data_IF_755525120353
#
_entry.id   IF_755525120353
#
_cell.length_a   1.000
_cell.length_b   1.000
_cell.length_c   1.000
_cell.angle_alpha   90.00
_cell.angle_beta   90.00
_cell.angle_gamma   90.00
#
_symmetry.space_group_name_H-M   'P 1'
#
loop_
_entity.id
_entity.type
_entity.pdbx_description
1 polymer ?
#
# COMPACT_ATOMS: atom_id res chain seq x y z
N UNK A 1 -9.98 -18.41 -13.24
CA UNK A 1 -10.12 -16.93 -13.92
C UNK A 1 -9.87 -15.65 -13.58
N UNK A 2 -9.51 -15.09 -14.27
CA UNK A 2 -8.93 -13.18 -13.25
C UNK A 2 -10.43 -13.02 -13.11
N UNK A 3 -10.56 -12.14 -11.95
CA UNK A 3 -11.66 -11.74 -11.39
C UNK A 3 -11.86 -9.80 -11.98
N UNK A 4 -10.60 -9.54 -11.99
CA UNK A 4 -10.93 -8.30 -12.68
C UNK A 4 -9.27 -7.94 -13.24
N UNK A 5 -10.00 -7.12 -14.72
CA UNK A 5 -8.72 -7.52 -15.80
C UNK A 5 -8.43 -5.41 -16.10
N UNK A 6 -7.59 -5.09 -16.28
CA UNK A 6 -7.44 -3.33 -16.71
C UNK A 6 -6.46 -4.21 -17.83
N UNK A 7 -6.68 -3.48 -19.13
CA UNK A 7 -6.38 -3.55 -20.32
C UNK A 7 -5.94 -1.85 -20.90
N UNK A 8 -4.85 -1.57 -20.85
CA UNK A 8 -4.51 0.04 -21.38
C UNK A 8 -5.12 0.70 -20.90
N UNK A 9 -5.45 0.83 -19.69
CA UNK A 9 -6.68 1.53 -18.83
C UNK A 9 -5.97 3.19 -18.52
N UNK A 10 -6.79 3.97 -19.26
CA UNK A 10 -6.42 5.49 -19.17
C UNK A 10 -8.03 6.84 -18.74
N UNK A 11 -7.42 7.15 -17.83
CA UNK A 11 -8.16 8.86 -17.87
C UNK A 11 -7.59 9.91 -18.03
N UNK A 12 -7.68 10.74 -18.74
CA UNK A 12 -7.50 12.49 -18.68
C UNK A 12 -8.71 12.75 -18.20
N UNK A 13 -8.46 14.05 -17.49
CA UNK A 13 -9.07 15.17 -17.41
C UNK A 13 -8.59 16.80 -18.21
N UNK A 14 -9.61 16.50 -19.19
CA UNK A 14 -9.30 17.12 -20.25
C UNK A 14 -7.46 17.36 -20.82
N UNK A 15 -6.83 17.98 -20.52
CA UNK A 15 -5.46 17.86 -21.04
C UNK A 15 -4.45 17.21 -20.35
N UNK A 16 -4.79 16.82 -18.96
CA UNK A 16 -3.71 16.36 -17.82
C UNK A 16 -4.46 15.12 -17.94
N UNK A 17 -3.19 13.91 -17.78
CA UNK A 17 -3.60 12.73 -18.13
C UNK A 17 -3.05 12.46 -16.58
N UNK A 18 -4.49 11.47 -15.90
CA UNK A 18 -4.06 10.89 -14.30
C UNK A 18 -4.09 9.88 -14.41
N UNK A 19 -4.44 8.76 -15.44
CA UNK A 19 -4.07 7.48 -15.36
C UNK A 19 -3.75 7.35 -17.03
N UNK A 20 -2.42 6.70 -17.24
CA UNK A 20 -1.64 6.52 -18.15
C UNK A 20 -1.53 5.16 -18.60
N UNK A 21 -2.34 4.44 -19.48
CA UNK A 21 -2.25 2.70 -19.71
C UNK A 21 -2.31 1.74 -18.78
N UNK A 22 -2.44 1.91 -18.11
CA UNK A 22 -2.77 0.66 -17.09
C UNK A 22 -3.06 -0.62 -17.42
N UNK A 23 -2.02 -1.59 -17.31
CA UNK A 23 -2.50 -3.44 -17.49
C UNK A 23 -2.60 -3.73 -15.81
N UNK A 24 -3.15 -4.49 -15.79
CA UNK A 24 -3.69 -5.51 -14.37
C UNK A 24 -4.63 -6.45 -14.63
N UNK A 25 -3.68 -7.39 -14.09
CA UNK A 25 -5.15 -8.27 -13.63
C UNK A 25 -4.83 -8.88 -12.20
N UNK A 26 -5.97 -9.37 -11.89
CA UNK A 26 -6.01 -9.38 -10.26
C UNK A 26 -7.21 -11.37 -10.14
N UNK A 27 -6.28 -11.72 -9.63
CA UNK A 27 -6.80 -13.07 -9.68
C UNK A 27 -8.36 -13.15 -8.45
N UNK A 28 -8.75 -14.32 -8.69
CA UNK A 28 -9.96 -14.54 -7.86
C UNK A 28 -9.60 -14.59 -6.43
N UNK A 29 -10.42 -14.51 -5.28
CA UNK A 29 -9.92 -14.08 -4.43
C UNK A 29 -8.56 -13.43 -3.68
N UNK A 30 -8.00 -12.71 -4.67
CA UNK A 30 -6.49 -12.13 -4.63
C UNK A 30 -6.87 -10.51 -4.06
N UNK A 31 -6.20 -9.78 -2.65
CA UNK A 31 -6.05 -8.61 -2.44
C UNK A 31 -4.85 -7.84 -3.17
N UNK A 32 -5.23 -6.83 -3.57
CA UNK A 32 -4.16 -6.33 -4.21
C UNK A 32 -4.33 -5.17 -3.68
N UNK A 33 -3.27 -4.45 -3.41
CA UNK A 33 -3.15 -2.74 -2.65
C UNK A 33 -2.55 -2.02 -3.47
N UNK A 34 -2.91 -0.82 -3.72
CA UNK A 34 -2.26 -0.20 -4.62
C UNK A 34 -1.83 1.11 -3.94
N UNK A 35 -0.56 1.58 -3.76
CA UNK A 35 0.08 2.56 -2.52
C UNK A 35 1.04 3.65 -3.75
N UNK A 36 0.98 4.79 -3.59
CA UNK A 36 2.05 5.68 -4.02
C UNK A 36 1.72 7.05 -3.49
N UNK A 37 2.59 7.85 -3.57
CA UNK A 37 2.66 9.76 -3.57
C UNK A 37 0.85 9.85 -3.48
N UNK A 38 0.57 10.95 -2.97
CA UNK A 38 -0.72 11.70 -3.60
C UNK A 38 -0.63 12.32 -4.72
N UNK A 39 -1.74 12.03 -5.17
CA UNK A 39 -2.49 12.90 -6.84
C UNK A 39 -1.65 11.88 -8.38
N UNK A 40 -0.67 10.21 -7.59
CA UNK A 40 -0.71 9.16 -8.77
C UNK A 40 -1.52 8.61 -9.28
N UNK A 41 -2.69 8.86 -8.89
CA UNK A 41 -3.91 8.33 -9.39
C UNK A 41 -4.74 7.11 -9.05
N UNK A 42 -4.47 6.85 -8.10
CA UNK A 42 -4.88 5.47 -7.09
C UNK A 42 -6.41 5.36 -6.93
N UNK A 43 -6.77 6.38 -6.34
CA UNK A 43 -8.28 6.80 -6.23
C UNK A 43 -9.06 7.12 -7.87
N UNK A 44 -8.03 7.43 -8.17
CA UNK A 44 -8.91 7.86 -10.07
C UNK A 44 -8.81 6.77 -10.54
N UNK A 45 -8.43 5.54 -10.13
CA UNK A 45 -8.55 4.34 -10.80
C UNK A 45 -9.41 3.46 -10.50
N UNK A 46 -9.19 3.53 -8.42
CA UNK A 46 -10.49 2.66 -7.95
C UNK A 46 -11.58 3.00 -8.65
N UNK A 47 -12.04 4.42 -8.32
CA UNK A 47 -13.54 5.14 -9.05
C UNK A 47 -13.57 4.72 -10.48
N UNK A 48 -12.71 4.39 -11.31
CA UNK A 48 -12.91 3.85 -12.51
C UNK A 48 -13.41 2.45 -12.58
N UNK A 49 -12.71 1.59 -12.23
CA UNK A 49 -13.16 0.20 -11.73
C UNK A 49 -14.70 0.49 -11.22
N UNK A 50 -15.02 1.14 -9.80
CA UNK A 50 -16.39 1.03 -9.60
C UNK A 50 -17.48 1.89 -10.12
N UNK A 51 -17.27 2.55 -11.51
CA UNK A 51 -17.65 3.03 -12.32
C UNK A 51 -18.42 4.93 -12.12
N UNK A 52 -17.77 5.03 -11.27
CA UNK A 52 -18.18 6.78 -10.40
C UNK A 52 -17.02 7.77 -11.43
N UNK A 53 -16.43 6.86 -11.87
CA UNK A 53 -15.36 7.95 -13.29
C UNK A 53 -15.33 6.93 -14.32
N UNK A 54 -16.01 8.07 -15.50
CA UNK A 54 -15.58 7.35 -16.55
C UNK A 54 -14.28 7.34 -17.22
N UNK A 55 -13.83 6.15 -17.92
CA UNK A 55 -13.10 5.36 -18.70
C UNK A 55 -12.38 6.36 -19.98
N UNK A 56 -11.06 6.69 -19.97
CA UNK A 56 -11.22 7.93 -21.36
C UNK A 56 -10.53 6.85 -22.72
N UNK A 57 -10.14 5.47 -22.26
CA UNK A 57 -9.96 4.48 -23.18
C UNK A 57 -9.17 3.44 -22.69
N UNK A 58 -9.15 2.48 -23.35
CA UNK A 58 -8.20 0.41 -22.65
C UNK A 58 -9.94 0.16 -22.47
N UNK A 59 -9.91 -0.96 -21.67
CA UNK A 59 -10.71 -1.86 -21.30
C UNK A 59 -10.84 -2.40 -19.71
N UNK A 60 -11.88 -2.49 -19.08
CA UNK A 60 -11.94 -2.98 -17.91
C UNK A 60 -12.86 -4.30 -17.80
N UNK A 61 -12.61 -5.55 -17.45
CA UNK A 61 -13.57 -6.55 -17.30
C UNK A 61 -13.40 -6.69 -16.15
N UNK A 62 -14.57 -7.05 -15.63
CA UNK A 62 -15.19 -8.25 -14.03
C UNK A 62 -15.85 -9.42 -14.42
N UNK A 63 -15.30 -10.72 -13.88
CA UNK A 63 -15.60 -11.81 -14.08
C UNK A 63 -15.75 -12.21 -15.50
N UNK A 64 -14.87 -11.60 -16.42
CA UNK A 64 -14.49 -11.81 -17.71
C UNK A 64 -15.32 -11.02 -18.51
N UNK A 65 -16.53 -10.30 -18.08
CA UNK A 65 -17.28 -9.24 -18.74
C UNK A 65 -16.79 -8.03 -18.93
N UNK A 66 -17.17 -7.19 -19.96
CA UNK A 66 -16.13 -5.86 -20.18
C UNK A 66 -17.42 -4.83 -19.87
N UNK A 67 -17.09 -4.66 -18.54
CA UNK A 67 -18.04 -2.98 -17.80
C UNK A 67 -17.36 -1.75 -17.69
N UNK A 68 -16.87 -1.24 -18.94
CA UNK A 68 -16.42 -0.26 -18.75
C UNK A 68 -17.21 1.21 -18.83
N UNK A 69 -18.61 0.34 -19.82
CA UNK A 69 -19.84 1.50 -19.70
C UNK A 69 -20.99 1.09 -18.79
N UNK A 70 -20.71 0.19 -18.43
CA UNK A 70 -21.57 0.02 -16.98
C UNK A 70 -21.79 0.57 -15.99
N UNK A 71 -23.51 0.74 -15.55
CA UNK A 71 -23.41 1.69 -14.46
C UNK A 71 -22.92 0.80 -13.22
N UNK A 72 -22.75 1.83 -12.35
CA UNK A 72 -21.73 1.21 -10.97
C UNK A 72 -22.71 0.50 -9.89
N UNK A 73 -23.96 0.82 -10.18
CA UNK A 73 -24.96 0.07 -9.81
C UNK A 73 -25.10 -1.90 -10.25
N UNK A 74 -24.87 -2.26 -11.05
CA UNK A 74 -24.75 -3.04 -12.08
C UNK A 74 -23.24 -4.16 -11.92
N UNK A 75 -22.59 -3.17 -11.54
CA UNK A 75 -20.99 -3.89 -12.05
C UNK A 75 -20.81 -5.03 -10.56
N UNK A 76 -21.88 -5.14 -10.12
CA UNK A 76 -22.07 -6.45 -9.17
C UNK A 76 -20.01 -6.01 -8.06
N UNK A 77 -20.43 -5.16 -7.63
CA UNK A 77 -19.12 -4.40 -6.53
C UNK A 77 -19.54 -3.98 -5.28
N UNK A 78 -18.47 -3.71 -4.37
CA UNK A 78 -18.86 -2.87 -3.20
C UNK A 78 -17.83 -2.16 -2.95
N UNK A 79 -17.97 -0.81 -2.58
CA UNK A 79 -17.07 0.18 -2.21
C UNK A 79 -17.04 0.20 -0.76
N UNK A 80 -16.23 0.89 -0.34
CA UNK A 80 -16.38 0.85 1.00
C UNK A 80 -15.20 2.43 1.19
N UNK A 81 -16.03 3.29 1.53
CA UNK A 81 -15.00 4.68 1.41
C UNK A 81 -14.62 5.34 2.60
N UNK A 82 -13.84 6.16 2.10
CA UNK A 82 -12.56 6.93 3.42
C UNK A 82 -13.38 7.25 4.70
N UNK A 83 -14.55 8.21 4.29
CA UNK A 83 -15.81 8.79 5.29
C UNK A 83 -16.75 7.85 5.30
N UNK A 84 -16.99 6.58 5.48
CA UNK A 84 -17.70 5.13 5.68
C UNK A 84 -18.69 5.56 4.81
N UNK A 85 -19.62 6.67 4.24
CA UNK A 85 -20.66 7.01 3.51
C UNK A 85 -21.81 6.26 4.42
N UNK A 86 -22.10 6.03 5.93
CA UNK A 86 -23.25 5.83 6.40
C UNK A 86 -24.44 6.85 6.17
N UNK A 87 -25.34 6.69 5.91
CA UNK A 87 -26.90 7.58 6.26
C UNK A 87 -26.47 7.58 7.62
N UNK A 88 -26.72 9.03 7.65
CA UNK A 88 -27.05 9.50 9.43
C UNK A 88 -28.35 9.92 10.13
N UNK A 89 -29.09 9.52 9.12
CA UNK A 89 -30.49 9.40 10.16
C UNK A 89 -30.97 7.91 9.58
N UNK A 90 -30.58 7.08 9.21
CA UNK A 90 -30.51 5.67 9.47
C UNK A 90 -30.33 4.78 10.68
N UNK A 91 -31.05 4.00 11.41
CA UNK A 91 -29.79 3.19 11.90
C UNK A 91 -29.21 1.84 11.11
N UNK A 92 -28.28 1.23 11.76
CA UNK A 92 -27.18 0.21 11.26
C UNK A 92 -28.03 -0.61 10.46
N UNK A 93 -29.03 -1.09 11.23
CA UNK A 93 -29.52 -2.25 10.67
C UNK A 93 -30.16 -1.69 8.59
N UNK A 94 -30.94 -0.18 8.84
CA UNK A 94 -31.29 0.07 8.20
C UNK A 94 -30.46 0.60 6.67
N UNK A 95 -28.86 0.65 7.85
CA UNK A 95 -27.76 0.71 6.50
C UNK A 95 -27.56 -0.37 5.92
N UNK A 96 -27.43 -1.46 6.32
CA UNK A 96 -27.34 -2.84 5.91
C UNK A 96 -28.24 -2.78 4.86
N UNK A 97 -29.66 -2.92 5.17
CA UNK A 97 -30.54 -3.26 4.00
C UNK A 97 -30.98 -2.60 3.11
N UNK A 98 -30.49 -1.27 3.29
CA UNK A 98 -30.56 -0.17 2.08
C UNK A 98 -30.70 -0.69 0.59
N UNK A 99 -29.17 -1.45 0.38
CA UNK A 99 -28.86 -1.64 -0.67
C UNK A 99 -29.46 -2.91 -1.20
N UNK A 100 -29.74 -3.65 -0.32
CA UNK A 100 -30.74 -5.24 -0.74
C UNK A 100 -31.96 -4.39 -1.25
N UNK A 101 -32.74 -3.75 -0.65
CA UNK A 101 -34.03 -3.23 -0.54
C UNK A 101 -34.34 -2.44 -2.21
N UNK A 102 -33.32 -1.83 -2.37
CA UNK A 102 -33.11 -1.08 -3.83
C UNK A 102 -33.35 -2.06 -5.14
N UNK A 103 -32.41 -3.56 -4.55
CA UNK A 103 -32.71 -4.00 -5.17
C UNK A 103 -33.54 -5.40 -5.49
N UNK A 104 -34.16 -5.06 -4.60
CA UNK A 104 -35.96 -6.09 -4.34
C UNK A 104 -35.52 -7.67 -4.14
N UNK A 105 -34.39 -7.87 -2.94
CA UNK A 105 -34.09 -8.82 -2.30
C UNK A 105 -35.44 -8.99 -1.51
N UNK A 106 -35.84 -10.63 -1.28
CA UNK A 106 -37.06 -10.60 -0.29
C UNK A 106 -36.18 -10.81 1.25
N UNK A 107 -37.27 -10.15 2.00
CA UNK A 107 -36.70 -10.05 3.05
C UNK A 107 -36.24 -10.72 4.41
N UNK A 108 -37.00 -12.57 3.98
CA UNK A 108 -36.09 -12.99 4.51
C UNK A 108 -34.44 -13.54 4.61
N UNK A 109 -34.51 -13.18 3.05
CA UNK A 109 -32.61 -13.02 2.66
C UNK A 109 -32.26 -11.92 3.15
N UNK A 110 -33.09 -10.95 3.11
CA UNK A 110 -32.52 -9.66 3.85
C UNK A 110 -32.07 -9.77 5.27
N UNK A 111 -32.65 -10.22 6.33
CA UNK A 111 -32.67 -10.50 7.37
C UNK A 111 -31.56 -11.56 7.55
N UNK A 112 -31.25 -12.73 6.68
CA UNK A 112 -30.45 -13.92 6.78
C UNK A 112 -29.02 -12.93 6.52
N UNK A 113 -28.89 -12.39 5.81
CA UNK A 113 -27.43 -11.79 5.18
C UNK A 113 -27.12 -10.54 6.37
N UNK A 114 -27.68 -9.93 7.02
CA UNK A 114 -27.41 -9.09 7.94
C UNK A 114 -27.09 -9.58 8.99
N UNK A 115 -27.84 -10.29 9.69
CA UNK A 115 -27.61 -11.54 10.98
C UNK A 115 -25.84 -11.96 10.30
N UNK A 116 -25.95 -12.63 9.54
CA UNK A 116 -24.23 -13.34 9.00
C UNK A 116 -23.41 -11.98 9.09
N UNK A 117 -23.90 -11.29 8.21
CA UNK A 117 -22.63 -9.77 8.39
C UNK A 117 -22.35 -9.06 10.01
N UNK A 118 -23.71 -9.00 10.87
CA UNK A 118 -23.73 -8.84 11.96
C UNK A 118 -22.80 -9.86 12.50
N UNK A 119 -22.78 -10.88 12.69
CA UNK A 119 -22.46 -11.83 13.52
C UNK A 119 -20.33 -11.85 12.90
N UNK A 120 -20.44 -12.30 12.17
CA UNK A 120 -19.13 -12.15 11.34
C UNK A 120 -17.97 -10.55 12.05
N UNK A 121 -18.94 -9.61 11.61
CA UNK A 121 -18.46 -8.06 12.39
C UNK A 121 -18.41 -7.73 13.73
N UNK A 122 -18.85 -8.52 14.45
CA UNK A 122 -19.50 -8.35 15.47
C UNK A 122 -20.28 -7.08 16.31
N UNK A 123 -21.32 -6.76 14.85
CA UNK A 123 -21.66 -5.48 15.52
C UNK A 123 -23.46 -5.31 15.87
N UNK A 124 -24.35 -7.17 15.97
CA UNK A 124 -25.35 -7.41 16.35
C UNK A 124 -25.95 -6.55 17.53
N UNK A 125 -25.51 -6.10 18.73
CA UNK A 125 -25.98 -5.15 19.44
C UNK A 125 -26.09 -3.80 19.26
N UNK A 126 -25.27 -3.08 17.79
CA UNK A 126 -25.70 -1.62 16.96
C UNK A 126 -26.81 -1.68 16.25
N UNK A 127 -27.15 -2.53 16.07
CA UNK A 127 -28.47 -2.91 15.13
C UNK A 127 -29.13 -1.79 14.75
N UNK A 128 -29.62 -1.45 16.34
CA UNK A 128 -30.76 -0.32 16.46
C UNK A 128 -30.18 1.17 16.43
N UNK A 129 -28.67 1.57 16.75
CA UNK A 129 -27.91 2.17 16.90
C UNK A 129 -28.38 3.41 15.71
N UNK A 130 -28.00 4.04 15.61
CA UNK A 130 -27.64 5.27 14.63
C UNK A 130 -26.07 5.87 14.48
N UNK A 131 -25.72 5.89 12.96
CA UNK A 131 -24.30 6.14 13.10
C UNK A 131 -23.13 7.32 13.89
N UNK A 132 -24.52 8.41 14.57
CA UNK A 132 -23.61 9.29 15.77
C UNK A 132 -23.50 8.52 17.07
N UNK A 133 -23.74 7.41 17.26
CA UNK A 133 -23.83 6.70 18.64
C UNK A 133 -22.91 5.36 18.13
N UNK A 134 -22.11 5.62 17.47
CA UNK A 134 -20.86 4.72 16.82
C UNK A 134 -19.08 5.60 17.28
N UNK A 135 -18.35 4.68 17.59
CA UNK A 135 -16.77 4.87 17.97
C UNK A 135 -16.51 4.97 16.38
N UNK A 136 -15.65 5.08 16.18
CA UNK A 136 -14.69 5.06 14.30
C UNK A 136 -14.78 3.87 13.30
N UNK A 137 -14.03 2.78 14.82
CA UNK A 137 -14.03 1.31 14.37
C UNK A 137 -15.22 0.77 14.21
N UNK A 138 -16.35 1.23 15.41
CA UNK A 138 -17.74 0.68 15.06
C UNK A 138 -18.63 1.34 13.73
N UNK A 139 -18.26 2.56 13.27
CA UNK A 139 -18.74 3.28 11.86
C UNK A 139 -18.29 2.25 10.97
N UNK A 140 -16.75 1.60 10.76
CA UNK A 140 -15.93 1.10 9.76
C UNK A 140 -16.62 -0.27 9.24
N UNK A 141 -16.89 -0.73 10.49
CA UNK A 141 -17.54 -2.51 10.79
C UNK A 141 -19.15 -2.16 9.70
N UNK A 142 -19.51 -1.09 10.43
CA UNK A 142 -20.96 -0.77 9.75
C UNK A 142 -20.99 -0.53 7.84
N UNK A 143 -19.74 -0.04 7.66
CA UNK A 143 -19.41 0.33 6.62
C UNK A 143 -19.32 -1.27 5.62
N UNK A 144 -18.39 -2.12 6.01
CA UNK A 144 -17.70 -2.86 5.73
C UNK A 144 -19.02 -3.81 5.89
N UNK A 145 -20.04 -3.85 6.61
CA UNK A 145 -21.06 -4.71 6.56
C UNK A 145 -22.06 -4.75 5.35
N UNK A 146 -21.83 -3.03 4.94
CA UNK A 146 -23.15 -2.49 3.73
C UNK A 146 -22.15 -3.41 2.71
N UNK A 147 -21.00 -3.81 2.49
CA UNK A 147 -20.60 -4.02 1.51
C UNK A 147 -20.87 -5.67 1.52
N UNK A 148 -20.49 -6.14 2.53
CA UNK A 148 -20.86 -7.71 2.78
C UNK A 148 -21.94 -8.33 2.59
N UNK A 149 -22.99 -7.56 3.06
CA UNK A 149 -24.39 -7.60 2.99
C UNK A 149 -24.40 -7.46 1.25
N UNK A 150 -24.11 -7.41 0.45
CA UNK A 150 -24.62 -7.02 -0.92
C UNK A 150 -23.54 -8.68 -1.93
N UNK A 151 -23.24 -9.13 -1.13
CA UNK A 151 -22.34 -10.35 -1.42
C UNK A 151 -21.91 -10.22 -3.14
N UNK A 152 -21.08 -9.22 -3.20
CA UNK A 152 -20.01 -8.34 -4.65
C UNK A 152 -18.97 -9.88 -4.87
N UNK A 153 -18.94 -9.10 -6.08
CA UNK A 153 -17.91 -10.04 -7.02
C UNK A 153 -16.36 -9.84 -6.66
N UNK A 154 -16.25 -8.45 -6.06
CA UNK A 154 -15.06 -7.75 -5.60
C UNK A 154 -15.26 -6.62 -4.94
N UNK A 155 -14.73 -6.26 -3.46
CA UNK A 155 -14.75 -5.06 -2.54
C UNK A 155 -13.35 -4.23 -3.50
N UNK A 156 -14.24 -2.96 -3.07
CA UNK A 156 -13.23 -1.64 -3.34
C UNK A 156 -12.84 -0.67 -2.04
N UNK A 157 -11.55 -0.84 -1.80
CA UNK A 157 -11.51 0.10 -0.24
C UNK A 157 -10.41 1.22 -0.71
N UNK A 158 -11.06 2.51 -0.71
CA UNK A 158 -10.29 3.58 -0.75
C UNK A 158 -10.20 4.20 0.94
N UNK A 159 -9.15 4.38 0.68
CA UNK A 159 -8.39 4.90 2.20
C UNK A 159 -9.53 4.35 3.48
N UNK A 160 -9.49 3.23 3.85
CA UNK A 160 -10.50 3.27 4.48
C UNK A 160 -10.42 3.51 6.08
N UNK A 161 -8.98 3.66 6.73
CA UNK A 161 -8.67 3.49 7.60
C UNK A 161 -7.43 4.79 7.92
N UNK A 162 -7.84 5.81 6.95
CA UNK A 162 -7.06 6.85 7.27
C UNK A 162 -7.69 8.13 8.53
N UNK A 163 -8.76 7.71 8.70
CA UNK A 163 -9.91 8.86 9.72
C UNK A 163 -9.62 8.21 11.20
N UNK A 164 -9.04 6.73 11.26
CA UNK A 164 -8.98 6.42 12.14
C UNK A 164 -7.34 6.34 13.29
N UNK A 165 -7.77 6.33 14.44
CA UNK A 165 -6.38 6.69 15.20
C UNK A 165 -5.16 5.95 14.80
N UNK A 166 -4.09 6.01 15.64
CA UNK A 166 -3.20 4.62 15.52
C UNK A 166 -3.18 3.38 16.17
N UNK A 167 -3.95 3.23 17.17
CA UNK A 167 -4.40 2.16 18.21
C UNK A 167 -5.69 1.41 17.27
N UNK A 168 -6.27 2.28 16.85
CA UNK A 168 -7.63 1.62 16.23
C UNK A 168 -7.60 1.12 14.35
N UNK A 169 -6.20 2.37 13.95
CA UNK A 169 -5.75 1.57 12.49
C UNK A 169 -5.22 -0.18 12.59
N UNK A 170 -4.25 -0.27 13.62
CA UNK A 170 -3.65 -1.66 14.03
C UNK A 170 -4.57 -2.73 13.87
N UNK A 171 -5.43 -2.50 14.60
CA UNK A 171 -6.61 -3.46 15.02
C UNK A 171 -7.35 -3.89 13.89
N UNK A 172 -8.24 -2.97 12.95
CA UNK A 172 -8.90 -2.80 11.94
C UNK A 172 -8.04 -3.49 10.40
N UNK A 173 -6.58 -2.83 10.79
CA UNK A 173 -6.26 -3.71 9.33
C UNK A 173 -5.79 -5.18 9.21
N UNK A 174 -5.70 -5.74 11.06
CA UNK A 174 -5.55 -7.60 11.28
C UNK A 174 -6.83 -7.97 10.44
N UNK A 175 -7.83 -7.12 11.41
CA UNK A 175 -9.83 -7.64 11.17
C UNK A 175 -9.92 -7.51 9.67
N UNK A 176 -9.37 -6.37 8.47
CA UNK A 176 -9.88 -6.75 7.38
C UNK A 176 -9.34 -7.71 6.54
N UNK A 177 -7.96 -7.90 6.75
CA UNK A 177 -7.49 -8.99 6.67
C UNK A 177 -7.83 -10.42 6.79
N UNK A 178 -8.37 -10.72 8.31
CA UNK A 178 -8.72 -11.74 8.52
C UNK A 178 -10.28 -11.62 7.48
N UNK A 179 -10.76 -10.80 7.72
CA UNK A 179 -12.29 -11.18 6.52
C UNK A 179 -12.10 -11.03 5.45
N UNK A 180 -10.82 -10.60 4.82
CA UNK A 180 -10.99 -10.94 3.08
C UNK A 180 -10.58 -12.56 2.96
N UNK A 181 -9.38 -13.02 3.98
CA UNK A 181 -9.03 -14.24 3.76
C UNK A 181 -10.50 -15.57 4.71
N UNK A 182 -11.35 -15.05 4.73
CA UNK A 182 -12.65 -15.58 5.27
C UNK A 182 -13.46 -15.69 4.36
N UNK A 183 -13.95 -14.37 3.71
CA UNK A 183 -14.69 -14.34 3.04
C UNK A 183 -14.25 -15.34 1.33
N UNK A 184 -12.90 -14.62 0.95
CA UNK A 184 -11.81 -15.32 0.14
C UNK A 184 -12.64 -14.05 -1.50
N UNK A 185 -13.04 -13.02 -1.25
CA UNK A 185 -13.08 -12.45 -2.30
C UNK A 185 -12.27 -11.48 -2.69
N UNK A 186 -12.68 -11.34 -3.86
CA UNK A 186 -11.18 -9.92 -4.57
C UNK A 186 -11.70 -8.95 -3.95
N UNK A 187 -10.54 -8.49 -3.60
CA UNK A 187 -10.20 -7.05 -2.73
C UNK A 187 -8.89 -5.97 -3.28
N UNK A 188 -9.27 -4.61 -3.83
CA UNK A 188 -8.79 -3.57 -4.09
C UNK A 188 -8.44 -3.01 -3.74
N UNK A 189 -7.56 -2.28 -2.66
CA UNK A 189 -7.16 -1.50 -1.66
C UNK A 189 -6.50 -0.32 -1.72
N UNK A 190 -6.81 0.88 -1.83
CA UNK A 190 -6.04 2.19 -1.59
C UNK A 190 -5.84 2.58 -0.75
N UNK A 191 -4.22 3.15 -0.44
CA UNK A 191 -4.28 3.20 0.82
C UNK A 191 -2.47 4.58 0.42
N UNK A 192 -2.20 5.21 1.77
CA UNK A 192 -0.93 5.48 1.44
C UNK A 192 0.10 5.80 2.36
N UNK A 193 -0.35 4.89 3.25
CA UNK A 193 0.29 4.20 4.47
C UNK A 193 0.91 2.63 3.93
N UNK A 194 2.03 2.98 4.37
CA UNK A 194 3.18 1.93 3.65
C UNK A 194 3.17 0.05 4.53
N UNK A 195 3.06 0.68 5.77
CA UNK A 195 2.94 -0.72 6.56
C UNK A 195 1.19 -1.27 6.80
N UNK A 196 0.06 -0.66 6.23
CA UNK A 196 -0.97 -1.08 5.52
C UNK A 196 -0.71 -2.00 4.22
N UNK A 197 -0.18 -1.41 3.59
CA UNK A 197 0.15 -1.82 1.92
C UNK A 197 1.19 -3.42 2.02
N UNK A 198 2.00 -2.97 3.01
CA UNK A 198 3.35 -4.20 3.69
C UNK A 198 2.19 -5.42 4.14
N UNK A 199 1.34 -5.14 5.30
CA UNK A 199 0.79 -5.99 5.82
C UNK A 199 -0.56 -6.77 5.11
N UNK A 200 -1.28 -6.10 4.55
CA UNK A 200 -2.21 -6.39 3.88
C UNK A 200 -2.48 -7.21 2.70
N UNK A 201 -1.28 -6.61 1.30
CA UNK A 201 -1.26 -7.32 0.45
C UNK A 201 -0.86 -8.75 -0.11
N UNK A 202 -1.54 -9.40 -0.75
CA UNK A 202 -0.79 -10.30 -1.57
C UNK A 202 -0.12 -10.01 -2.63
N UNK A 203 -0.43 -9.19 -3.73
CA UNK A 203 0.56 -8.40 -4.46
C UNK A 203 0.39 -7.16 -4.32
N UNK A 204 1.42 -6.16 -4.17
CA UNK A 204 1.16 -4.58 -4.31
C UNK A 204 1.66 -4.16 -5.27
N UNK A 205 0.96 -2.87 -5.80
CA UNK A 205 1.05 -2.58 -7.15
C UNK A 205 1.73 -1.03 -6.62
N UNK A 206 2.44 -0.52 -7.22
CA UNK A 206 3.18 1.23 -6.57
C UNK A 206 3.10 1.83 -8.01
N UNK A 207 2.29 2.50 -7.79
CA UNK A 207 1.65 3.97 -8.80
C UNK A 207 2.80 4.97 -8.52
N UNK A 208 3.13 5.79 -9.72
CA UNK A 208 3.79 6.86 -9.60
C UNK A 208 3.45 7.73 -10.82
N UNK A 209 3.23 9.20 -10.80
CA UNK A 209 2.78 9.94 -11.97
C UNK A 209 1.71 9.12 -13.02
N UNK A 210 0.62 8.48 -12.71
CA UNK A 210 -0.02 7.57 -13.38
C UNK A 210 -0.01 6.53 -14.12
N UNK A 211 1.09 6.04 -13.67
CA UNK A 211 1.78 4.58 -14.33
C UNK A 211 1.96 3.51 -12.92
N UNK A 212 1.96 2.50 -13.50
CA UNK A 212 2.69 1.18 -12.81
C UNK A 212 4.16 1.38 -12.84
N UNK A 213 5.01 1.70 -11.51
CA UNK A 213 6.42 1.67 -11.49
C UNK A 213 6.95 -0.11 -11.28
N UNK A 214 6.34 -1.03 -10.21
CA UNK A 214 6.55 -2.18 -9.99
C UNK A 214 5.23 -2.97 -9.01
N UNK A 215 4.93 -4.28 -9.44
CA UNK A 215 3.95 -5.14 -9.20
C UNK A 215 4.97 -6.30 -8.83
N UNK A 216 4.02 -6.60 -7.13
CA UNK A 216 5.09 -8.04 -6.71
C UNK A 216 4.48 -8.28 -5.40
N UNK A 217 5.04 -9.18 -4.57
CA UNK A 217 4.95 -9.52 -3.52
C UNK A 217 5.26 -8.27 -2.33
N UNK A 218 4.79 -8.26 -1.35
CA UNK A 218 5.19 -7.13 -0.07
C UNK A 218 6.81 -7.47 -0.12
N UNK A 219 7.56 -8.31 -0.11
CA UNK A 219 8.90 -8.81 0.15
C UNK A 219 9.15 -8.60 -1.06
N UNK A 220 9.12 -8.86 -2.13
CA UNK A 220 9.68 -8.74 -3.48
C UNK A 220 9.94 -7.57 -4.02
N UNK A 221 8.53 -6.46 -3.96
CA UNK A 221 9.10 -4.75 -3.82
C UNK A 221 10.12 -4.22 -3.17
N UNK A 222 9.93 -4.82 -1.59
CA UNK A 222 11.08 -4.34 -0.73
C UNK A 222 12.33 -4.92 -0.90
N UNK A 223 12.60 -6.22 -1.01
CA UNK A 223 14.15 -6.59 -1.42
C UNK A 223 14.72 -6.45 -2.63
N UNK A 224 13.49 -6.13 -3.47
CA UNK A 224 13.80 -6.14 -5.00
C UNK A 224 13.36 -5.01 -5.71
N UNK A 225 13.80 -3.69 -5.41
CA UNK A 225 12.79 -2.75 -5.69
C UNK A 225 13.14 -2.52 -7.20
N UNK A 226 12.24 -1.86 -8.69
CA UNK A 226 12.81 -2.35 -10.16
C UNK A 226 13.53 -1.00 -10.26
N UNK A 227 12.94 0.27 -9.17
CA UNK A 227 13.49 1.41 -9.77
C UNK A 227 13.97 2.43 -8.58
N UNK A 228 14.55 3.39 -8.81
CA UNK A 228 15.19 4.24 -7.82
C UNK A 228 14.03 4.53 -6.76
N UNK A 229 12.63 5.19 -7.94
CA UNK A 229 11.68 5.99 -7.30
C UNK A 229 11.08 4.24 -5.99
N UNK A 230 10.60 3.15 -5.89
CA UNK A 230 10.09 2.16 -5.47
C UNK A 230 10.97 2.25 -4.13
N UNK A 231 12.25 1.96 -4.82
CA UNK A 231 13.59 1.78 -3.44
C UNK A 231 13.46 2.92 -2.47
N UNK A 232 12.84 4.46 -2.64
CA UNK A 232 13.19 5.43 -1.91
C UNK A 232 11.72 5.55 -1.36
N UNK A 233 10.26 4.85 -2.07
CA UNK A 233 9.36 5.06 -2.14
C UNK A 233 8.64 4.20 -0.60
N UNK A 234 9.51 2.89 -0.53
CA UNK A 234 8.99 1.53 0.00
C UNK A 234 9.95 1.65 1.21
N UNK A 235 9.54 1.60 2.20
CA UNK A 235 10.57 1.45 3.41
C UNK A 235 10.43 2.73 4.48
N UNK A 236 10.55 2.37 5.82
CA UNK A 236 10.66 3.50 6.82
C UNK A 236 11.74 2.86 7.69
N UNK A 237 12.91 3.80 7.61
CA UNK A 237 13.10 4.83 6.57
C UNK A 237 13.52 4.60 5.35
N UNK A 238 13.45 5.23 4.14
CA UNK A 238 13.89 5.07 3.36
C UNK A 238 14.89 4.80 3.02
N UNK A 239 14.95 4.07 1.21
CA UNK A 239 16.44 3.10 1.24
C UNK A 239 17.65 4.49 1.04
N UNK A 240 18.74 4.80 1.21
CA UNK A 240 19.99 5.58 1.18
C UNK A 240 19.93 4.97 -0.57
N UNK A 241 20.18 6.45 -1.33
CA UNK A 241 20.87 6.33 -2.45
C UNK A 241 21.94 7.03 -2.51
N UNK A 242 23.14 6.62 -3.10
CA UNK A 242 24.46 7.19 -2.79
C UNK A 242 24.74 7.09 -4.49
N UNK A 243 25.84 8.09 -4.72
CA UNK A 243 26.48 7.79 -5.78
C UNK A 243 27.60 6.75 -5.62
N UNK A 244 28.08 6.45 -6.34
CA UNK A 244 28.95 5.17 -6.62
C UNK A 244 30.41 6.03 -5.98
N UNK A 245 30.66 7.29 -6.18
CA UNK A 245 31.82 8.21 -6.44
C UNK A 245 31.94 8.42 -4.88
N UNK A 246 30.98 8.61 -3.95
CA UNK A 246 31.15 9.34 -3.34
C UNK A 246 31.43 8.22 -2.14
N UNK A 247 31.77 7.54 -2.30
CA UNK A 247 32.71 5.91 -1.60
C UNK A 247 33.96 6.01 -2.19
N UNK A 248 34.20 7.10 -2.81
CA UNK A 248 35.73 6.62 -3.65
C UNK A 248 36.34 5.41 -4.29
N UNK A 249 37.23 5.10 -4.35
CA UNK A 249 37.70 3.83 -5.38
C UNK A 249 37.15 2.62 -4.34
N UNK A 250 36.29 2.03 -4.87
CA UNK A 250 35.76 1.09 -4.10
C UNK A 250 35.24 -0.69 -5.45
N UNK A 251 36.21 -1.54 -5.19
CA UNK A 251 36.09 -2.40 -6.28
C UNK A 251 35.50 -3.22 -5.99
N UNK A 252 34.11 -2.78 -5.68
CA UNK A 252 32.99 -4.19 -5.73
C UNK A 252 32.76 -4.46 -7.55
N UNK A 253 32.36 -5.91 -7.72
CA UNK A 253 32.17 -6.11 -8.63
C UNK A 253 30.25 -5.84 -9.10
N UNK A 254 30.34 -5.03 -9.50
CA UNK A 254 28.90 -4.93 -9.47
C UNK A 254 28.90 -4.42 -11.18
N UNK A 255 27.23 -4.44 -11.58
CA UNK A 255 27.02 -4.25 -12.82
C UNK A 255 27.72 -2.94 -13.71
N UNK A 256 27.84 -2.96 -15.00
CA UNK A 256 28.75 -2.56 -15.80
C UNK A 256 27.87 -0.94 -15.97
N UNK A 257 26.50 -0.86 -15.82
CA UNK A 257 25.92 0.88 -15.77
C UNK A 257 25.16 0.85 -14.76
N UNK A 258 26.09 0.49 -13.57
CA UNK A 258 25.82 1.10 -11.65
C UNK A 258 26.29 2.46 -11.71
N UNK A 259 26.10 3.46 -11.42
CA UNK A 259 26.07 4.57 -10.96
C UNK A 259 25.84 5.12 -9.56
N UNK A 260 24.93 4.41 -9.48
CA UNK A 260 23.94 4.77 -7.67
C UNK A 260 23.64 3.31 -7.49
N UNK A 261 24.04 3.73 -6.15
CA UNK A 261 23.63 2.13 -4.98
C UNK A 261 22.77 2.75 -3.77
N UNK A 262 21.47 1.86 -3.90
CA UNK A 262 20.78 1.60 -2.51
C UNK A 262 21.17 0.99 -1.34
N UNK A 263 21.04 1.29 -0.44
CA UNK A 263 21.45 0.13 1.07
C UNK A 263 20.48 1.09 1.58
N UNK A 264 19.67 -0.29 2.26
CA UNK A 264 18.68 -0.20 3.51
C UNK A 264 19.21 -0.12 4.98
N UNK A 265 18.49 1.02 5.25
CA UNK A 265 19.19 1.51 6.89
C UNK A 265 18.99 0.28 7.89
N UNK A 266 18.60 -0.80 7.44
CA UNK A 266 18.50 -1.57 8.52
C UNK A 266 20.20 -2.51 8.38
N UNK A 267 20.56 -2.60 7.24
CA UNK A 267 21.70 -3.15 6.17
C UNK A 267 22.79 -2.29 6.40
N UNK A 268 22.99 -1.54 7.10
CA UNK A 268 24.42 -0.69 7.14
C UNK A 268 24.87 -0.97 9.09
N UNK A 269 25.75 -1.75 8.79
CA UNK A 269 26.49 -2.35 10.36
C UNK A 269 27.65 -1.45 10.55
N UNK A 270 27.42 -1.04 11.65
CA UNK A 270 28.00 0.17 12.54
C UNK A 270 29.58 -1.15 12.94
N UNK A 271 30.98 -0.68 12.77
CA UNK A 271 31.56 -1.40 13.19
C UNK A 271 32.77 -2.30 12.26
N UNK A 272 33.78 -2.66 12.91
CA UNK A 272 34.43 -3.76 11.71
C UNK A 272 33.89 -4.46 10.84
N UNK A 273 34.06 -4.33 9.43
CA UNK A 273 33.12 -5.68 8.57
C UNK A 273 34.17 -6.70 8.02
N UNK A 274 34.12 -7.62 7.31
CA UNK A 274 34.95 -8.72 6.90
C UNK A 274 35.06 -8.22 5.12
N UNK A 275 36.51 -8.43 4.72
CA UNK A 275 36.53 -9.03 3.31
C UNK A 275 36.43 -8.19 2.31
N UNK A 276 35.12 -8.69 1.55
CA UNK A 276 34.74 -7.87 0.14
C UNK A 276 33.31 -6.95 0.28
N UNK A 277 33.06 -6.33 1.31
CA UNK A 277 32.16 -5.49 1.83
C UNK A 277 32.31 -3.91 1.37
N UNK A 278 31.07 -3.09 0.93
CA UNK A 278 31.64 -1.97 0.96
C UNK A 278 31.99 -1.17 2.70
N UNK A 279 32.75 -0.31 2.25
CA UNK A 279 33.40 0.26 3.64
C UNK A 279 33.56 1.33 3.60
N UNK A 280 32.93 2.46 4.90
CA UNK A 280 33.67 4.13 4.79
C UNK A 280 33.06 4.31 6.21
N UNK A 281 33.97 5.54 6.39
CA UNK A 281 33.59 5.67 7.62
C UNK A 281 32.95 6.93 7.45
N UNK A 282 32.24 7.70 8.36
CA UNK A 282 31.32 8.52 9.00
C UNK A 282 30.68 8.83 10.17
N UNK A 283 30.12 10.38 10.30
CA UNK A 283 30.66 10.81 11.94
C UNK A 283 28.74 11.09 11.95
N UNK A 284 28.49 10.39 13.11
CA UNK A 284 27.12 10.63 13.94
C UNK A 284 26.34 11.85 14.18
N UNK A 285 25.59 12.08 13.30
CA UNK A 285 25.36 13.74 13.70
C UNK A 285 23.88 13.94 14.26
N UNK A 286 22.99 12.77 14.55
CA UNK A 286 21.75 12.51 15.41
C UNK A 286 21.10 10.81 15.28
N UNK A 287 20.61 11.15 16.26
CA UNK A 287 20.28 9.42 16.83
C UNK A 287 18.76 9.90 17.72
N UNK A 288 17.93 9.05 16.44
CA UNK A 288 16.62 9.25 16.91
C UNK A 288 15.96 7.94 17.34
N UNK A 289 15.96 7.74 18.63
CA UNK A 289 15.25 6.62 19.24
C UNK A 289 13.56 6.28 19.41
N UNK A 290 13.19 5.15 18.42
CA UNK A 290 12.12 4.73 18.08
C UNK A 290 12.00 3.91 18.28
N UNK A 291 11.09 3.50 20.04
CA UNK A 291 11.22 2.04 20.57
C UNK A 291 12.17 1.12 20.81
N UNK A 292 12.50 0.23 20.33
CA UNK A 292 13.98 -0.71 20.66
C UNK A 292 14.73 -0.93 19.75
N UNK A 293 14.72 0.20 18.70
CA UNK A 293 15.71 0.54 17.68
C UNK A 293 16.02 2.23 17.14
N UNK A 294 17.50 2.35 16.98
CA UNK A 294 17.59 3.89 16.80
C UNK A 294 17.61 4.13 15.37
N UNK A 295 17.13 5.18 14.61
CA UNK A 295 17.74 5.43 13.36
C UNK A 295 18.79 6.42 13.47
N UNK A 296 19.61 6.15 12.98
CA UNK A 296 21.39 6.92 13.42
C UNK A 296 21.33 7.84 11.94
N UNK A 297 21.47 8.99 12.14
CA UNK A 297 21.82 9.83 10.72
C UNK A 297 23.13 10.16 11.19
N UNK A 298 23.65 9.62 10.03
CA UNK A 298 25.43 9.55 9.40
C UNK A 298 25.76 10.34 8.35
N UNK A 299 26.66 11.39 8.56
CA UNK A 299 27.92 12.12 7.58
C UNK A 299 28.59 11.23 6.97
N UNK A 300 28.57 10.92 5.78
CA UNK A 300 29.69 10.06 4.95
C UNK A 300 30.88 11.01 5.28
N UNK A 301 32.45 10.43 5.67
CA UNK A 301 33.46 11.30 5.82
C UNK A 301 33.89 11.73 4.16
N UNK A 302 34.63 12.83 4.35
CA UNK A 302 34.69 13.75 3.54
C UNK A 302 33.79 13.28 2.24
N UNK A 303 32.70 13.38 2.97
CA UNK A 303 31.56 14.09 1.63
C UNK A 303 30.42 14.45 2.52
N UNK A 304 29.50 15.86 1.75
CA UNK A 304 28.05 15.88 2.25
C UNK A 304 27.41 15.44 2.11
N UNK A 305 27.08 13.65 2.00
CA UNK A 305 26.35 12.61 2.01
C UNK A 305 25.83 12.20 3.11
N UNK A 306 24.37 12.49 3.57
CA UNK A 306 23.83 11.68 4.93
C UNK A 306 23.20 10.45 4.73
N UNK A 307 23.34 9.57 5.49
CA UNK A 307 22.74 8.27 5.26
C UNK A 307 21.71 7.74 6.81
N UNK A 308 21.55 7.12 6.63
CA UNK A 308 20.48 6.65 8.24
C UNK A 308 20.89 5.00 8.40
N UNK A 309 21.30 4.59 9.15
CA UNK A 309 21.43 3.01 9.99
C UNK A 309 20.45 3.03 10.92
N UNK A 310 19.42 1.82 10.48
CA UNK A 310 18.46 1.56 11.62
C UNK A 310 19.68 -0.11 12.29
N UNK A 311 19.64 0.63 13.78
CA UNK A 311 20.54 -0.37 14.49
C UNK A 311 19.65 -0.52 16.06
N UNK A 312 20.12 -1.71 16.66
CA UNK A 312 18.76 -1.29 17.86
C UNK A 312 19.59 -0.34 19.09
N UNK A 313 18.97 -0.37 20.29
CA UNK A 313 19.00 0.64 21.10
C UNK A 313 20.50 0.21 21.96
N UNK A 314 21.00 -0.83 22.26
CA UNK A 314 21.72 -1.80 22.75
C UNK A 314 23.12 -1.49 22.89
N UNK A 315 23.18 -0.74 21.38
CA UNK A 315 24.14 -0.13 20.75
C UNK A 315 24.74 1.44 21.19
N UNK A 316 25.59 1.53 22.67
CA UNK A 316 26.44 2.84 22.77
C UNK A 316 26.74 3.89 21.76
N UNK A 317 25.83 4.51 21.29
CA UNK A 317 26.70 5.72 20.19
C UNK A 317 26.33 7.14 20.69
N UNK A 318 27.18 7.92 20.18
CA UNK A 318 27.17 9.27 20.74
C UNK A 318 27.15 10.03 19.33
N UNK A 319 26.69 11.32 19.33
CA UNK A 319 26.72 12.01 18.52
C UNK A 319 27.66 13.11 18.38
N UNK A 320 28.70 13.09 17.07
CA UNK A 320 29.96 13.83 16.82
C UNK A 320 30.99 12.24 16.99
N UNK A 321 30.12 11.25 17.08
CA UNK A 321 31.46 10.26 17.26
C UNK A 321 31.35 9.40 15.49
N UNK A 322 33.13 9.45 15.40
CA UNK A 322 33.17 8.45 14.16
C UNK A 322 33.61 7.38 13.97
N UNK A 323 32.69 6.72 13.56
CA UNK A 323 32.16 5.23 13.26
C UNK A 323 33.11 5.34 11.61
N UNK A 324 33.07 3.87 11.87
CA UNK A 324 33.40 2.44 10.80
C UNK A 324 31.93 1.88 9.88
N UNK A 325 31.66 2.01 9.32
CA UNK A 325 30.83 1.58 8.53
C UNK A 325 30.73 0.25 7.81
N UNK A 326 29.88 -0.16 7.22
CA UNK A 326 29.88 -1.13 6.00
C UNK A 326 28.46 -2.10 6.49
N UNK A 327 29.29 -2.49 4.54
CA UNK A 327 27.71 -2.83 4.13
C UNK A 327 27.81 -4.36 3.60
N UNK A 328 26.78 -5.48 3.24
CA UNK A 328 27.61 -6.81 2.90
C UNK A 328 26.75 -6.19 1.34
N UNK A 329 28.01 -6.99 0.92
CA UNK A 329 27.66 -6.92 -0.95
C UNK A 329 26.01 -7.58 -1.35
N UNK A 330 25.45 -8.28 -0.99
CA UNK A 330 24.20 -8.69 -1.47
C UNK A 330 23.30 -8.01 -0.32
N UNK A 331 23.13 -7.27 0.55
CA UNK A 331 22.57 -5.97 0.67
C UNK A 331 22.74 -4.90 -0.41
N UNK A 332 23.25 -4.62 -1.14
CA UNK A 332 23.37 -3.51 -2.27
C UNK A 332 23.04 -3.43 -3.27
N UNK A 333 21.80 -2.85 -3.82
CA UNK A 333 20.99 -2.47 -4.75
C UNK A 333 21.27 -1.75 -6.09
N UNK A 334 22.00 -1.92 -6.36
CA UNK A 334 22.34 -1.08 -7.79
C UNK A 334 21.54 -0.62 -8.61
N UNK A 335 21.58 0.04 -9.30
CA UNK A 335 20.82 1.27 -9.92
C UNK A 335 21.58 2.07 -11.02
N UNK A 336 21.29 2.71 -12.06
CA UNK A 336 21.50 3.47 -12.95
C UNK A 336 20.64 4.62 -12.84
N UNK A 337 21.24 5.96 -12.48
CA UNK A 337 20.49 7.04 -12.41
C UNK A 337 20.28 7.26 -13.79
N UNK A 338 20.08 7.93 -14.46
CA UNK A 338 19.87 8.08 -15.89
C UNK A 338 18.32 7.85 -16.19
N UNK A 339 18.30 6.22 -15.78
CA UNK A 339 17.53 5.18 -16.45
C UNK A 339 16.28 5.63 -15.10
N UNK A 340 16.49 5.41 -13.71
CA UNK A 340 16.26 5.29 -12.75
C UNK A 340 15.91 3.87 -12.31
N UNK A 341 16.63 3.14 -12.92
CA UNK A 341 16.69 1.17 -13.09
C UNK A 341 17.42 0.26 -12.19
N UNK A 342 16.93 -0.44 -12.11
CA UNK A 342 17.66 -1.29 -11.54
C UNK A 342 18.63 -2.24 -12.15
N UNK A 343 19.97 -2.53 -12.28
CA UNK A 343 20.88 -3.30 -13.30
C UNK A 343 21.07 -4.32 -13.27
N UNK A 344 20.71 -4.82 -12.12
CA UNK A 344 21.16 -6.42 -11.66
C UNK A 344 19.69 -7.63 -11.97
#
# INVERSE_FOLDING_TARGET
>A
MAAIELIDLRKNYGPVPAVKGINLTVADGEMIVLVGPSGCGKSTLLRMIAGLEAISSGHLRIAGNDVGHVDPADRNIAMVFQNYALYPHMTVRQNLEYGLKNRRVPRGEIDRRIANAAGILEIGEFLDRRPRQLSGGQRQRVAMGRAIVRDPAAFLFDEPLSNLDAKLRVQMRVEIRRLQRQLKTTSLYVTHDQLEAMTLADRLVVMNGGRIEQIGTPIEVYRRPETVFVAGFIGSPPMNLIDLDEFGPCDLPLPRDTDLIGIRPGAVDLGAGSGHDLRFDAYVELIETVGDENNVHLRVDGSDKRIVASVFTDQHLREGERMSCHVRRDDLHPFNRATGRRTD
#
